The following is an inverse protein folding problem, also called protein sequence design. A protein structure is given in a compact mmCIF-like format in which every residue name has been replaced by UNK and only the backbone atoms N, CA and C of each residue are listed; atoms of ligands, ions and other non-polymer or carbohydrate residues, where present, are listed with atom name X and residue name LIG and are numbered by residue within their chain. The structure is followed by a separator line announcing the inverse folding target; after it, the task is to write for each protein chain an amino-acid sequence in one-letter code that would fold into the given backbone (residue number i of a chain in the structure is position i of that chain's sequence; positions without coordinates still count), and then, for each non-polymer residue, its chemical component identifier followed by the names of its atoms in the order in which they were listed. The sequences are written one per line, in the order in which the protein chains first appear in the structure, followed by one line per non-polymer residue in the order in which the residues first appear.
data_IF_832307602561
#
_entry.id   IF_832307602561
#
_cell.length_a   1.000
_cell.length_b   1.000
_cell.length_c   1.000
_cell.angle_alpha   90.00
_cell.angle_beta   90.00
_cell.angle_gamma   90.00
#
_symmetry.space_group_name_H-M   'P 1'
#
loop_
_entity.id
_entity.type
_entity.pdbx_description
1 polymer ?
#
# COMPACT_ATOMS: atom_id res chain seq x y z
N UNK A 1 -81.28 -2.23 -48.55
CA UNK A 1 -81.19 -2.28 -49.98
C UNK A 1 -80.18 -1.66 -50.37
N UNK A 2 -79.68 -2.70 -50.81
CA UNK A 2 -78.42 -2.25 -52.19
C UNK A 2 -76.59 -1.56 -51.54
N UNK A 3 -76.08 -2.08 -51.31
CA UNK A 3 -75.08 -2.90 -52.42
C UNK A 3 -74.15 -1.52 -52.46
N UNK A 4 -72.78 -2.13 -51.23
CA UNK A 4 -71.24 -1.91 -52.04
C UNK A 4 -70.57 -1.00 -52.43
N UNK A 5 -69.43 -0.63 -52.12
CA UNK A 5 -68.81 -0.43 -52.49
C UNK A 5 -67.08 -0.75 -51.97
N UNK A 6 -65.84 -1.72 -52.37
CA UNK A 6 -64.41 -1.80 -52.11
C UNK A 6 -63.76 -0.83 -52.79
N UNK A 7 -62.67 -0.58 -53.02
CA UNK A 7 -61.64 -0.54 -53.11
C UNK A 7 -59.98 -0.94 -51.97
N UNK A 8 -59.56 -1.56 -51.88
CA UNK A 8 -58.05 -1.88 -51.81
C UNK A 8 -56.95 -1.20 -52.44
N UNK A 9 -56.16 -1.14 -50.78
CA UNK A 9 -55.11 -0.28 -50.78
C UNK A 9 -53.95 -0.93 -50.20
N UNK A 10 -53.31 -1.88 -49.81
CA UNK A 10 -51.90 -1.59 -49.76
C UNK A 10 -51.60 -1.70 -48.60
N UNK A 11 -50.82 -2.84 -47.73
CA UNK A 11 -50.30 -3.18 -46.47
C UNK A 11 -49.21 -2.29 -46.43
N UNK A 12 -48.73 -1.84 -45.27
CA UNK A 12 -47.68 -1.34 -44.75
C UNK A 12 -47.44 -2.23 -43.52
N UNK A 13 -46.32 -2.65 -43.29
CA UNK A 13 -45.74 -2.90 -42.12
C UNK A 13 -44.94 -2.26 -41.13
N UNK A 14 -45.28 -1.68 -40.22
CA UNK A 14 -44.80 -0.97 -39.14
C UNK A 14 -43.96 -1.78 -38.59
N UNK A 15 -42.73 -1.76 -39.38
CA UNK A 15 -41.28 -2.57 -38.61
C UNK A 15 -41.05 -1.72 -37.43
N UNK A 16 -41.33 -2.18 -36.30
CA UNK A 16 -41.03 -1.55 -34.66
C UNK A 16 -39.24 -1.29 -35.00
N UNK A 17 -38.95 -0.52 -35.19
CA UNK A 17 -36.54 -0.65 -34.93
C UNK A 17 -36.64 -0.16 -33.42
N UNK A 18 -36.68 -1.25 -32.69
CA UNK A 18 -35.66 -1.25 -31.30
C UNK A 18 -34.12 -0.51 -31.85
N UNK A 19 -34.14 0.19 -31.34
CA UNK A 19 -32.56 1.37 -31.44
C UNK A 19 -32.36 0.52 -29.98
N UNK A 20 -31.45 -0.54 -30.00
CA UNK A 20 -30.59 -0.94 -28.99
C UNK A 20 -29.71 0.25 -28.76
N UNK A 21 -29.61 0.82 -27.14
CA UNK A 21 -28.83 1.95 -27.15
C UNK A 21 -27.54 1.11 -26.87
N UNK A 22 -26.69 1.11 -27.65
CA UNK A 22 -25.07 1.02 -27.19
C UNK A 22 -24.74 2.04 -25.95
N UNK A 23 -24.81 1.91 -25.14
CA UNK A 23 -24.02 2.78 -24.04
C UNK A 23 -22.57 2.11 -23.88
N UNK A 24 -21.35 3.06 -23.56
CA UNK A 24 -20.22 2.69 -23.31
C UNK A 24 -20.09 2.20 -22.00
N UNK A 25 -19.91 1.15 -21.78
CA UNK A 25 -19.61 0.94 -20.55
C UNK A 25 -18.54 -0.24 -20.22
N UNK A 26 -18.03 -1.08 -21.43
CA UNK A 26 -16.82 -2.07 -21.28
C UNK A 26 -15.58 -1.97 -21.24
N UNK A 27 -14.99 -0.53 -21.91
CA UNK A 27 -14.02 -0.65 -22.06
C UNK A 27 -13.12 -0.14 -21.11
N UNK A 28 -13.46 0.84 -19.75
CA UNK A 28 -12.65 0.91 -18.92
C UNK A 28 -12.78 0.59 -17.73
N UNK A 29 -13.90 -0.52 -17.72
CA UNK A 29 -13.74 -1.61 -16.46
C UNK A 29 -12.66 -2.61 -16.71
N UNK A 30 -12.29 -3.04 -18.13
CA UNK A 30 -11.39 -4.15 -18.84
C UNK A 30 -10.31 -3.56 -18.67
N UNK A 31 -9.67 -2.25 -19.27
CA UNK A 31 -8.38 -1.67 -18.76
C UNK A 31 -7.97 -1.42 -18.09
N UNK A 32 -8.91 -1.16 -17.04
CA UNK A 32 -8.54 -1.71 -15.12
C UNK A 32 -8.26 -2.33 -14.48
N UNK A 33 -9.07 -3.73 -14.80
CA UNK A 33 -8.47 -5.00 -14.77
C UNK A 33 -7.15 -5.34 -15.46
N UNK A 34 -7.03 -5.39 -16.38
CA UNK A 34 -5.75 -5.44 -17.37
C UNK A 34 -4.40 -5.10 -16.30
N UNK A 35 -4.66 -4.06 -15.90
CA UNK A 35 -4.15 -2.94 -15.04
C UNK A 35 -3.74 -4.07 -13.61
N UNK A 36 -4.69 -4.09 -12.74
CA UNK A 36 -5.00 -5.12 -11.80
C UNK A 36 -4.33 -6.26 -11.73
N UNK A 37 -4.87 -7.33 -12.46
CA UNK A 37 -4.37 -8.50 -13.13
C UNK A 37 -3.01 -8.50 -13.99
N UNK A 38 -2.38 -7.73 -14.09
CA UNK A 38 -1.03 -7.13 -14.44
C UNK A 38 -0.21 -8.96 -14.48
N UNK A 39 0.33 -9.49 -15.64
CA UNK A 39 1.24 -10.64 -15.40
C UNK A 39 2.31 -10.15 -15.77
N UNK A 40 3.47 -10.14 -14.69
CA UNK A 40 4.87 -9.37 -15.15
C UNK A 40 5.64 -10.18 -16.41
N UNK A 41 6.84 -9.21 -16.68
CA UNK A 41 7.01 -10.25 -18.34
C UNK A 41 8.79 -9.88 -17.98
N UNK A 42 9.49 -10.96 -17.99
CA UNK A 42 11.25 -10.64 -17.86
C UNK A 42 11.65 -9.26 -19.35
N UNK A 43 12.67 -8.94 -18.18
CA UNK A 43 13.04 -7.41 -19.00
C UNK A 43 11.87 -6.15 -19.32
N UNK A 44 10.97 -6.62 -18.83
CA UNK A 44 10.05 -5.19 -19.31
C UNK A 44 9.19 -4.63 -17.93
N UNK A 45 9.19 -3.73 -17.91
CA UNK A 45 8.77 -3.13 -16.42
C UNK A 45 7.31 -2.61 -16.78
N UNK A 46 6.09 -3.33 -15.53
CA UNK A 46 4.88 -3.24 -16.11
C UNK A 46 4.34 -1.49 -15.98
N UNK A 47 3.08 -1.52 -16.39
CA UNK A 47 2.29 -0.22 -16.52
C UNK A 47 2.44 0.66 -15.05
N UNK A 48 2.31 1.73 -14.90
CA UNK A 48 2.38 2.61 -13.94
C UNK A 48 1.08 2.26 -13.04
N UNK A 49 1.09 2.17 -12.13
CA UNK A 49 -0.70 1.53 -11.39
C UNK A 49 -1.11 -0.16 -11.47
N UNK A 50 -0.05 -1.12 -11.89
CA UNK A 50 0.17 -2.20 -12.28
C UNK A 50 -0.27 -2.63 -11.02
N UNK A 51 -1.07 -3.96 -10.67
CA UNK A 51 -1.25 -4.82 -9.72
C UNK A 51 -1.77 -3.62 -8.41
N UNK A 52 -1.98 -4.97 -7.38
CA UNK A 52 -3.11 -4.19 -6.07
C UNK A 52 -1.85 -3.49 -4.80
N UNK A 53 -2.63 -2.65 -4.46
CA UNK A 53 -1.71 -2.48 -3.11
C UNK A 53 -2.68 -2.96 -1.88
N UNK A 54 -1.77 -3.33 -1.15
CA UNK A 54 -1.79 -4.20 0.48
C UNK A 54 -0.47 -3.96 1.43
N UNK A 55 -1.02 -3.28 2.37
CA UNK A 55 -0.77 -3.02 3.76
C UNK A 55 -0.83 -3.92 4.78
N UNK A 56 0.58 -4.24 5.71
CA UNK A 56 0.44 -5.02 6.77
C UNK A 56 1.79 -4.90 7.69
N UNK A 57 1.90 -5.44 8.72
CA UNK A 57 3.27 -5.47 9.51
C UNK A 57 4.09 -6.80 8.68
N UNK A 58 5.26 -6.65 8.54
CA UNK A 58 6.61 -7.75 8.23
C UNK A 58 6.18 -8.56 9.39
N UNK A 59 5.89 -10.08 9.16
CA UNK A 59 6.26 -11.28 9.98
C UNK A 59 6.99 -12.08 10.20
N UNK A 60 7.61 -11.72 8.16
CA UNK A 60 8.68 -12.99 8.42
C UNK A 60 9.59 -12.54 6.76
N UNK A 61 10.27 -12.48 6.84
CA UNK A 61 11.45 -12.12 6.16
C UNK A 61 13.09 -13.25 6.05
N UNK A 62 13.01 -13.33 3.95
CA UNK A 62 14.19 -14.11 3.97
C UNK A 62 14.56 -13.00 2.63
N UNK A 63 15.75 -12.54 2.90
CA UNK A 63 16.37 -11.65 2.34
C UNK A 63 16.83 -12.28 1.30
N UNK A 64 17.63 -13.82 1.33
CA UNK A 64 18.20 -14.19 0.11
C UNK A 64 17.48 -14.36 -0.78
N UNK A 65 16.30 -14.91 -0.36
CA UNK A 65 15.44 -15.07 -1.69
C UNK A 65 14.44 -14.08 -2.04
N UNK A 66 14.23 -13.07 -1.61
CA UNK A 66 14.21 -11.56 -1.10
C UNK A 66 12.39 -12.02 -1.40
N UNK A 67 12.03 -13.17 -0.10
CA UNK A 67 11.00 -13.36 0.50
C UNK A 67 10.74 -12.60 1.17
N UNK A 68 9.01 -12.68 1.65
CA UNK A 68 8.77 -12.37 3.32
C UNK A 68 6.98 -12.44 3.33
N UNK A 69 6.66 -12.10 4.30
CA UNK A 69 5.08 -12.30 4.53
C UNK A 69 4.44 -10.71 5.38
N UNK A 70 3.33 -10.27 4.96
CA UNK A 70 2.79 -9.29 5.49
C UNK A 70 1.81 -9.82 6.14
N UNK A 71 1.40 -9.09 7.35
CA UNK A 71 -0.04 -9.64 7.87
C UNK A 71 -0.80 -8.38 8.81
N UNK A 72 -2.06 -8.62 8.07
CA UNK A 72 -2.78 -7.53 8.61
C UNK A 72 -4.07 -7.34 9.70
N UNK A 73 -3.02 -6.96 10.74
CA UNK A 73 -3.91 -7.56 12.26
C UNK A 73 -3.29 -9.10 12.75
N UNK A 74 -3.39 -8.96 13.83
CA UNK A 74 -3.29 -10.41 14.82
C UNK A 74 -3.58 -11.75 14.32
N UNK A 75 -4.77 -11.43 13.72
CA UNK A 75 -6.35 -13.06 13.72
C UNK A 75 -6.17 -12.81 12.23
N UNK A 76 -5.14 -12.57 11.28
CA UNK A 76 -5.59 -12.34 9.82
C UNK A 76 -4.23 -13.04 9.33
N UNK A 77 -4.88 -14.21 7.77
CA UNK A 77 -4.18 -15.08 7.48
C UNK A 77 -2.49 -14.39 6.38
N UNK A 78 -1.45 -14.99 6.89
CA UNK A 78 -0.23 -14.16 6.26
C UNK A 78 -0.25 -14.36 4.75
N UNK A 79 0.13 -13.21 4.02
CA UNK A 79 0.17 -12.78 2.89
C UNK A 79 1.78 -12.78 2.36
N UNK A 80 1.89 -13.85 1.60
CA UNK A 80 3.47 -14.51 1.61
C UNK A 80 3.86 -13.75 0.23
N UNK A 81 4.96 -13.13 0.10
CA UNK A 81 5.74 -12.34 -1.16
C UNK A 81 7.14 -13.06 -1.60
N UNK A 82 7.00 -12.71 -2.87
CA UNK A 82 8.18 -12.84 -3.52
C UNK A 82 8.27 -11.21 -3.79
N UNK A 83 10.11 -10.75 -3.77
CA UNK A 83 10.10 -9.47 -4.54
C UNK A 83 10.35 -9.62 -5.99
N UNK A 84 9.39 -9.06 -7.23
CA UNK A 84 10.34 -9.40 -8.39
C UNK A 84 12.08 -8.99 -8.43
N UNK A 85 12.41 -9.73 -9.68
CA UNK A 85 13.86 -9.54 -10.04
C UNK A 85 14.52 -7.78 -9.44
N UNK A 86 13.36 -6.70 -10.57
CA UNK A 86 13.32 -5.56 -10.63
C UNK A 86 13.01 -4.64 -9.14
N UNK A 87 12.18 -5.39 -8.57
CA UNK A 87 11.19 -4.81 -7.31
C UNK A 87 12.42 -3.95 -6.74
N UNK A 88 12.00 -2.92 -6.08
CA UNK A 88 12.47 -1.80 -4.73
C UNK A 88 11.61 -2.19 -3.53
N UNK A 89 12.52 -1.88 -3.02
CA UNK A 89 12.49 -1.74 -1.39
C UNK A 89 12.79 -0.57 -1.01
N UNK A 90 12.10 0.52 0.12
CA UNK A 90 12.40 1.31 0.54
C UNK A 90 12.47 1.29 2.09
N UNK A 91 13.18 2.03 2.90
CA UNK A 91 13.04 2.52 4.39
C UNK A 91 13.33 3.96 4.77
N UNK A 92 12.94 4.37 5.72
CA UNK A 92 12.56 5.79 5.62
C UNK A 92 13.25 7.10 4.79
N UNK A 93 12.60 6.59 3.52
CA UNK A 93 12.83 7.57 2.39
C UNK A 93 13.75 6.92 1.83
N UNK A 94 14.91 5.78 1.96
CA UNK A 94 16.07 5.62 1.21
C UNK A 94 15.87 4.24 0.27
N UNK A 95 16.77 3.88 -0.83
CA UNK A 95 16.50 2.29 -0.93
C UNK A 95 16.90 1.69 -0.18
N UNK A 96 16.61 0.50 0.25
CA UNK A 96 17.00 -0.67 1.19
C UNK A 96 16.87 -1.98 0.40
N UNK A 97 17.34 -2.96 1.36
CA UNK A 97 17.27 -4.38 0.65
C UNK A 97 15.83 -4.65 2.00
N UNK A 98 15.34 -6.03 1.55
CA UNK A 98 14.49 -6.67 2.66
C UNK A 98 15.49 -6.85 4.01
N UNK A 99 16.63 -7.10 4.41
CA UNK A 99 17.35 -7.15 5.18
C UNK A 99 17.26 -6.08 5.88
N UNK A 100 17.34 -5.10 5.88
CA UNK A 100 16.96 -3.52 6.13
C UNK A 100 15.70 -3.64 7.37
N UNK A 101 14.78 -4.09 6.84
CA UNK A 101 13.78 -3.48 7.55
C UNK A 101 13.35 -4.24 8.49
N UNK A 102 13.54 -3.89 10.01
CA UNK A 102 12.90 -4.77 11.12
C UNK A 102 11.55 -5.91 10.75
N UNK A 103 11.47 -6.86 11.68
CA UNK A 103 9.75 -7.43 11.90
C UNK A 103 9.07 -6.28 12.77
N UNK A 104 7.94 -6.38 12.40
CA UNK A 104 6.76 -5.63 12.71
C UNK A 104 6.81 -3.90 12.39
N UNK A 105 7.36 -3.89 11.27
CA UNK A 105 7.36 -2.47 10.43
C UNK A 105 5.95 -3.14 9.74
N UNK A 106 5.44 -1.92 9.79
CA UNK A 106 4.12 -1.43 9.23
C UNK A 106 4.43 -1.58 7.44
N UNK A 107 4.42 -2.30 6.29
CA UNK A 107 4.53 -1.69 5.11
C UNK A 107 3.56 -1.45 4.00
N UNK A 108 3.84 -0.75 3.08
CA UNK A 108 2.85 -0.82 2.24
C UNK A 108 3.66 -1.42 0.53
N UNK A 109 2.74 -2.20 -0.07
CA UNK A 109 3.13 -2.93 -1.10
C UNK A 109 1.99 -3.10 -2.29
N UNK A 110 3.35 -2.85 -3.87
CA UNK A 110 2.63 -3.15 -4.43
C UNK A 110 2.74 -4.49 -5.46
N UNK A 111 1.61 -5.41 -5.36
CA UNK A 111 1.53 -6.55 -5.94
C UNK A 111 1.02 -6.97 -7.01
N UNK A 112 1.98 -7.45 -7.64
CA UNK A 112 1.55 -8.25 -9.15
C UNK A 112 1.11 -9.87 -9.07
N UNK A 113 0.91 -10.17 -10.00
CA UNK A 113 0.55 -11.63 -10.22
C UNK A 113 1.68 -12.34 -10.62
N UNK A 114 2.21 -13.56 -10.68
CA UNK A 114 3.26 -14.10 -10.60
C UNK A 114 3.68 -14.08 -11.70
N UNK A 115 4.74 -14.22 -12.06
CA UNK A 115 5.94 -14.72 -13.50
C UNK A 115 5.60 -15.87 -14.21
N UNK A 116 5.23 -15.69 -15.26
CA UNK A 116 5.19 -17.07 -15.76
C UNK A 116 6.04 -18.22 -15.76
N UNK A 117 5.60 -19.25 -14.86
CA UNK A 117 6.31 -20.40 -14.00
C UNK A 117 6.78 -20.01 -12.92
N UNK A 118 6.34 -18.75 -12.13
CA UNK A 118 6.37 -18.81 -11.16
C UNK A 118 5.72 -18.59 -9.98
N UNK A 119 4.24 -19.37 -10.29
CA UNK A 119 2.69 -19.24 -10.33
C UNK A 119 3.40 -20.31 -8.95
N UNK A 120 3.87 -21.24 -8.27
CA UNK A 120 4.00 -22.21 -7.36
C UNK A 120 5.29 -21.87 -6.54
N UNK A 121 5.85 -20.85 -6.63
CA UNK A 121 7.04 -20.36 -6.08
C UNK A 121 6.81 -19.31 -4.30
N UNK A 122 5.39 -19.23 -4.36
CA UNK A 122 4.86 -19.20 -3.19
C UNK A 122 3.55 -19.93 -2.58
N UNK A 123 3.71 -20.68 -1.61
CA UNK A 123 2.60 -21.69 -1.31
C UNK A 123 1.43 -21.03 -0.78
N UNK A 124 0.31 -21.35 -1.16
CA UNK A 124 -0.81 -20.58 -0.56
C UNK A 124 -0.92 -21.57 0.67
N UNK A 125 -1.83 -20.36 1.52
CA UNK A 125 -2.19 -21.43 3.09
C UNK A 125 -3.40 -22.03 2.46
N UNK A 126 -3.21 -22.92 3.16
CA UNK A 126 -4.48 -23.95 3.71
C UNK A 126 -5.53 -24.52 2.83
N UNK A 127 -4.95 -24.55 1.37
CA UNK A 127 -5.40 -25.23 0.57
C UNK A 127 -6.77 -24.26 -0.53
N UNK A 128 -5.96 -23.06 -0.31
CA UNK A 128 -6.27 -22.20 -1.99
C UNK A 128 -5.91 -21.06 -1.52
N UNK A 129 -5.74 -20.45 -2.92
CA UNK A 129 -5.29 -18.61 -2.54
C UNK A 129 -6.27 -18.02 -2.36
N UNK A 130 -6.11 -16.95 -1.57
CA UNK A 130 -7.31 -15.79 -1.42
C UNK A 130 -7.36 -15.00 -2.73
N UNK A 131 -8.64 -14.43 -3.09
CA UNK A 131 -8.34 -13.70 -4.10
C UNK A 131 -7.11 -11.85 -3.72
N UNK A 132 -6.48 -11.85 -2.94
CA UNK A 132 -5.38 -11.14 -2.64
C UNK A 132 -3.79 -12.25 -2.30
N UNK A 133 -4.51 -13.44 -2.45
CA UNK A 133 -2.70 -14.33 -2.53
C UNK A 133 -2.99 -14.87 -3.52
N UNK A 134 -3.27 -14.63 -4.57
CA UNK A 134 -3.23 -14.26 -6.15
C UNK A 134 -2.26 -13.48 -6.57
N UNK A 135 -1.58 -12.31 -6.03
CA UNK A 135 -1.20 -11.06 -6.02
C UNK A 135 0.36 -10.89 -4.54
N UNK A 136 0.92 -12.18 -5.66
CA UNK A 136 2.12 -12.60 -4.63
C UNK A 136 3.51 -11.93 -5.12
N UNK A 137 3.93 -11.27 -5.91
CA UNK A 137 5.40 -11.02 -6.80
C UNK A 137 5.12 -9.50 -6.37
N UNK A 138 5.81 -8.66 -4.93
CA UNK A 138 6.07 -7.12 -5.35
C UNK A 138 6.57 -6.72 -5.86
N UNK A 139 6.30 -5.49 -6.80
CA UNK A 139 7.04 -4.78 -6.92
C UNK A 139 7.97 -3.66 -6.65
N UNK A 140 7.20 -3.09 -5.57
CA UNK A 140 7.46 -2.02 -4.37
C UNK A 140 7.16 -2.78 -2.85
N UNK A 141 7.73 -2.40 -2.07
CA UNK A 141 7.26 -2.52 -0.46
C UNK A 141 8.46 -0.94 0.16
N UNK A 142 7.48 -0.15 0.56
CA UNK A 142 7.69 0.99 1.54
C UNK A 142 7.12 0.86 3.01
N UNK A 143 7.91 1.26 3.96
CA UNK A 143 7.87 1.70 5.18
C UNK A 143 6.69 3.09 5.11
N UNK A 144 5.69 2.98 6.13
CA UNK A 144 4.71 4.55 6.14
C UNK A 144 5.33 5.71 5.73
N UNK A 145 6.70 6.16 6.02
CA UNK A 145 7.09 7.18 5.82
C UNK A 145 7.78 7.55 4.49
N UNK A 146 8.25 6.46 4.01
CA UNK A 146 8.13 6.48 2.46
C UNK A 146 7.61 5.98 1.72
N UNK A 147 6.37 5.75 1.88
CA UNK A 147 5.50 6.06 1.10
C UNK A 147 4.17 7.10 1.03
N UNK A 148 4.06 7.13 2.44
CA UNK A 148 3.63 8.63 2.24
C UNK A 148 4.45 9.97 2.00
N UNK A 149 5.47 10.23 1.97
CA UNK A 149 6.66 11.14 1.65
C UNK A 149 6.60 11.14 0.33
N UNK A 150 6.47 10.14 -0.17
CA UNK A 150 6.94 9.67 -1.52
C UNK A 150 5.28 10.36 -2.39
N UNK A 151 4.20 10.46 -1.84
CA UNK A 151 3.23 10.33 -2.40
C UNK A 151 2.91 12.32 -2.14
N UNK A 152 4.18 12.91 -1.21
CA UNK A 152 3.51 14.34 -0.80
C UNK A 152 2.86 14.39 0.34
N UNK A 153 2.65 13.29 1.27
CA UNK A 153 1.65 13.49 2.35
C UNK A 153 2.34 13.36 3.22
N UNK A 154 1.56 13.48 4.69
CA UNK A 154 2.75 14.62 5.77
C UNK A 154 1.41 14.39 6.66
N UNK A 155 1.29 14.05 8.21
CA UNK A 155 0.56 14.43 9.38
C UNK A 155 0.56 15.29 10.24
N UNK A 156 -0.60 16.27 10.44
CA UNK A 156 -0.45 17.30 11.43
C UNK A 156 -1.06 17.15 12.45
N UNK A 157 -0.77 17.30 13.93
CA UNK A 157 -0.89 16.51 14.99
C UNK A 157 -2.04 17.82 15.53
N UNK A 158 -3.23 16.75 16.00
CA UNK A 158 -4.60 17.55 16.34
C UNK A 158 -3.96 17.55 18.41
N UNK A 159 -3.36 16.73 18.60
CA UNK A 159 -3.32 16.52 20.20
C UNK A 159 -2.97 14.97 20.27
N UNK A 160 -2.98 15.23 21.53
CA UNK A 160 -3.34 13.50 22.18
C UNK A 160 -4.92 13.13 22.89
N UNK A 161 -5.72 11.75 23.11
CA UNK A 161 -6.45 11.73 23.19
C UNK A 161 -6.39 10.41 24.26
N UNK A 162 -7.19 10.33 25.03
CA UNK A 162 -6.97 9.12 26.15
C UNK A 162 -7.90 7.93 25.37
N UNK A 163 -7.14 6.75 24.99
CA UNK A 163 -8.20 5.65 24.46
C UNK A 163 -8.82 4.93 25.69
N UNK A 164 -10.25 4.63 25.06
CA UNK A 164 -11.08 3.74 25.92
C UNK A 164 -11.44 2.55 26.37
N UNK A 165 -12.00 1.92 26.93
CA UNK A 165 -11.70 0.48 27.38
C UNK A 165 -11.22 0.17 28.78
N UNK A 166 -10.59 -0.90 28.69
CA UNK A 166 -10.45 -1.84 30.38
C UNK A 166 -8.78 -1.58 30.01
N UNK A 167 -8.08 -1.36 28.98
CA UNK A 167 -6.76 -0.77 29.57
C UNK A 167 -6.20 0.52 28.52
N UNK A 168 -6.66 1.53 28.95
CA UNK A 168 -6.46 2.81 28.03
C UNK A 168 -5.30 3.16 27.59
N UNK A 169 -4.97 3.66 26.41
CA UNK A 169 -3.96 3.85 26.10
C UNK A 169 -3.98 5.05 25.61
N UNK A 170 -2.88 6.03 25.56
CA UNK A 170 -2.57 7.04 24.63
C UNK A 170 -2.43 7.25 23.29
N UNK A 171 -3.05 7.71 22.74
CA UNK A 171 -3.80 8.05 21.44
C UNK A 171 -2.98 9.37 20.79
N UNK A 172 -2.26 9.28 19.83
CA UNK A 172 -1.66 10.43 18.70
C UNK A 172 -3.04 10.62 17.62
N UNK A 173 -3.77 11.73 17.98
CA UNK A 173 -4.55 12.00 17.27
C UNK A 173 -3.88 13.13 16.03
N UNK A 174 -4.15 13.22 14.83
CA UNK A 174 -3.53 13.09 13.95
C UNK A 174 -4.15 13.59 12.25
N UNK A 175 -4.61 14.43 11.14
CA UNK A 175 -4.80 14.41 10.33
C UNK A 175 -3.82 14.42 9.31
N UNK A 176 -4.38 13.39 8.23
CA UNK A 176 -3.44 13.88 6.93
C UNK A 176 -3.69 15.19 6.27
N UNK A 177 -2.65 15.44 5.87
CA UNK A 177 -2.13 17.18 4.54
C UNK A 177 -1.18 16.32 3.22
N UNK A 178 -1.48 16.81 2.76
CA UNK A 178 -1.47 16.19 1.23
C UNK A 178 -2.72 15.91 -0.13
N UNK A 179 -2.42 15.47 -0.75
CA UNK A 179 -3.53 15.21 -1.66
C UNK A 179 -4.19 13.25 -1.10
N UNK A 180 -5.20 13.32 -1.71
CA UNK A 180 -5.40 11.72 -1.32
C UNK A 180 -4.92 10.61 -2.18
N UNK A 181 -4.27 10.11 -1.51
CA UNK A 181 -3.69 8.13 -1.87
C UNK A 181 -4.44 6.90 -2.33
N UNK A 182 -4.12 6.37 -2.68
CA UNK A 182 -4.35 5.06 -2.71
C UNK A 182 -3.77 4.19 -1.69
N UNK A 183 -4.34 3.60 -0.94
CA UNK A 183 -3.70 2.73 -0.20
C UNK A 183 -3.33 3.20 0.98
N UNK A 184 -3.61 4.49 1.23
CA UNK A 184 -3.05 5.55 2.59
C UNK A 184 -4.36 5.45 3.51
N UNK A 185 -4.39 6.10 4.26
CA UNK A 185 -5.00 6.53 5.32
C UNK A 185 -5.29 7.77 5.10
N UNK A 186 -6.51 8.09 4.57
CA UNK A 186 -7.03 9.36 3.82
C UNK A 186 -8.09 10.46 5.08
N UNK A 187 -8.17 9.75 6.16
CA UNK A 187 -9.18 10.46 6.99
C UNK A 187 -8.38 10.49 8.85
N UNK A 188 -8.93 11.35 9.39
CA UNK A 188 -7.83 11.39 10.98
C UNK A 188 -7.92 9.92 11.31
N UNK A 189 -6.96 9.74 12.12
CA UNK A 189 -6.51 8.63 12.65
C UNK A 189 -6.13 8.82 13.95
N UNK A 190 -6.46 7.94 14.60
CA UNK A 190 -5.52 7.87 15.88
C UNK A 190 -4.45 6.62 16.08
N UNK A 191 -3.81 6.96 16.61
CA UNK A 191 -1.95 6.02 16.29
C UNK A 191 -1.93 5.84 18.23
N UNK A 192 -2.04 4.70 18.40
CA UNK A 192 -1.22 4.60 19.53
C UNK A 192 0.30 4.90 19.66
N UNK A 193 0.49 5.26 20.90
CA UNK A 193 1.84 6.10 21.33
C UNK A 193 2.25 5.89 22.82
N UNK A 194 2.75 4.94 23.10
CA UNK A 194 3.78 5.04 24.26
C UNK A 194 5.48 5.33 24.31
N UNK A 195 5.77 4.71 25.24
CA UNK A 195 7.11 5.13 25.60
C UNK A 195 8.28 4.65 25.05
N UNK A 196 7.92 3.18 24.35
CA UNK A 196 8.70 3.25 23.10
C UNK A 196 8.76 3.46 21.69
N UNK A 197 7.79 4.32 21.50
CA UNK A 197 8.05 5.73 19.97
C UNK A 197 9.16 6.27 20.36
N UNK A 198 9.90 6.27 19.57
CA UNK A 198 11.39 7.26 19.20
C UNK A 198 10.76 8.52 18.54
N UNK A 199 10.65 9.40 19.54
CA UNK A 199 10.59 10.50 18.86
C UNK A 199 12.00 11.95 17.84
N UNK A 200 11.73 11.53 17.12
CA UNK A 200 13.23 12.46 16.58
C UNK A 200 12.66 14.38 16.17
N UNK A 201 14.03 14.65 16.42
CA UNK A 201 13.61 16.24 16.37
C UNK A 201 15.82 17.11 16.57
N UNK A 202 15.99 17.62 15.49
CA UNK A 202 17.59 18.10 15.41
C UNK A 202 18.28 16.72 14.94
N UNK A 203 17.55 16.01 14.55
CA UNK A 203 18.59 14.73 15.18
C UNK A 203 19.36 14.00 16.07
N UNK A 204 18.27 14.17 17.12
CA UNK A 204 18.34 14.01 18.44
C UNK A 204 17.17 12.84 18.70
N UNK A 205 17.14 11.90 19.63
CA UNK A 205 16.06 11.46 20.61
C UNK A 205 15.44 12.68 21.50
N UNK A 206 14.46 13.09 21.67
CA UNK A 206 13.51 13.76 22.52
C UNK A 206 12.15 13.15 23.24
N UNK A 207 11.68 13.75 24.20
CA UNK A 207 10.74 13.15 24.27
C UNK A 207 9.27 13.30 24.02
N UNK A 208 8.45 12.84 24.61
CA UNK A 208 7.34 12.91 23.84
C UNK A 208 6.37 14.26 24.05
N UNK A 209 7.01 14.96 25.31
CA UNK A 209 6.35 16.45 25.39
C UNK A 209 6.52 17.35 24.39
N UNK A 210 7.95 17.06 23.45
CA UNK A 210 8.35 17.97 22.06
C UNK A 210 6.82 17.70 21.30
N UNK A 211 6.09 17.10 21.63
CA UNK A 211 5.02 17.66 20.17
C UNK A 211 4.07 18.03 20.35
N UNK A 212 3.28 18.85 19.76
CA UNK A 212 2.97 19.65 19.81
C UNK A 212 1.88 19.70 19.02
N UNK A 213 0.21 20.37 19.14
CA UNK A 213 -0.92 20.16 18.14
C UNK A 213 -0.45 21.66 17.29
N UNK A 214 -0.64 21.12 16.06
CA UNK A 214 -0.82 22.05 15.09
C UNK A 214 0.79 21.63 13.96
N UNK A 215 1.56 20.70 14.62
CA UNK A 215 2.63 20.57 13.74
C UNK A 215 3.07 19.54 13.10
N UNK A 216 3.38 19.61 11.92
CA UNK A 216 3.51 18.70 10.57
C UNK A 216 4.79 18.08 11.11
N UNK A 217 4.62 16.00 10.99
CA UNK A 217 5.41 15.36 11.26
C UNK A 217 5.19 13.95 10.34
N UNK A 218 5.99 13.36 10.88
CA UNK A 218 5.88 12.15 9.67
C UNK A 218 6.26 10.77 10.81
N UNK A 219 5.68 10.21 10.91
CA UNK A 219 5.33 8.97 11.40
C UNK A 219 5.56 7.43 10.71
N UNK A 220 6.08 6.23 11.63
CA UNK A 220 6.20 5.04 11.11
C UNK A 220 5.45 4.23 11.94
N UNK A 221 4.77 3.03 12.07
CA UNK A 221 3.59 2.10 12.00
C UNK A 221 4.23 0.87 12.24
N UNK A 222 3.62 0.41 13.30
CA UNK A 222 3.44 -0.93 13.45
C UNK A 222 1.65 -1.21 14.10
N UNK A 223 1.55 -3.06 13.90
CA UNK A 223 0.46 -3.29 14.38
C UNK A 223 0.57 -3.52 15.90
N UNK A 224 -0.42 -2.75 16.75
CA UNK A 224 -0.85 -2.58 18.12
C UNK A 224 -1.35 -3.36 18.35
N UNK A 225 -1.56 -3.74 19.82
CA UNK A 225 -2.98 -4.39 20.79
C UNK A 225 -4.01 -4.44 20.11
N UNK A 226 -4.86 -5.06 19.92
CA UNK A 226 -6.14 -5.12 19.56
C UNK A 226 -6.68 -4.62 18.25
N UNK A 227 -6.01 -4.63 17.33
CA UNK A 227 -6.21 -4.15 15.69
C UNK A 227 -5.90 -2.62 15.98
N UNK A 228 -5.29 -1.63 16.82
CA UNK A 228 -4.88 -0.36 16.17
C UNK A 228 -3.37 -0.53 15.74
N UNK A 229 -3.03 0.76 15.36
CA UNK A 229 -1.99 1.01 14.60
C UNK A 229 -1.21 1.67 15.75
N UNK A 230 0.48 1.52 15.79
CA UNK A 230 1.14 1.96 16.79
C UNK A 230 1.87 2.87 16.03
N UNK A 231 2.98 3.57 16.72
CA UNK A 231 3.77 4.53 16.47
C UNK A 231 5.15 3.86 16.85
N UNK A 232 6.19 3.66 16.11
CA UNK A 232 7.50 3.19 16.33
C UNK A 232 8.49 4.34 16.02
N UNK A 233 8.22 5.75 15.19
CA UNK A 233 9.31 6.40 15.01
C UNK A 233 7.98 7.94 14.64
N UNK A 234 8.44 8.75 15.18
CA UNK A 234 8.22 10.26 14.91
C UNK A 234 9.01 11.43 14.62
N UNK A 235 9.05 11.96 13.40
CA UNK A 235 10.12 12.84 12.62
C UNK A 235 9.06 13.77 12.74
N UNK A 236 9.68 15.20 13.76
CA UNK A 236 9.70 16.02 14.36
C UNK A 236 9.97 17.41 12.93
N UNK A 237 10.67 17.31 12.43
CA UNK A 237 11.41 17.93 11.28
C UNK A 237 12.01 17.26 9.90
N UNK A 238 12.07 18.10 9.29
CA UNK A 238 12.77 17.43 7.88
C UNK A 238 14.16 17.09 8.44
N UNK A 239 15.03 17.82 8.65
CA UNK A 239 16.55 17.89 8.99
C UNK A 239 16.61 16.34 9.66
N UNK A 240 16.10 15.85 10.96
CA UNK A 240 16.00 14.54 11.16
C UNK A 240 15.69 13.19 10.39
N UNK A 241 14.64 13.73 9.52
CA UNK A 241 14.18 12.72 8.61
C UNK A 241 15.23 12.74 7.42
N UNK A 242 15.93 13.66 7.18
CA UNK A 242 17.07 13.79 6.16
C UNK A 242 18.33 12.85 6.68
N UNK A 243 18.47 12.93 8.13
CA UNK A 243 19.77 12.09 8.67
C UNK A 243 18.83 10.33 8.52
N UNK A 244 17.81 10.37 8.45
CA UNK A 244 17.64 9.20 8.90
C UNK A 244 17.85 8.21 7.44
N UNK A 245 17.22 8.95 6.61
CA UNK A 245 17.37 8.85 4.90
C UNK A 245 18.74 8.72 4.35
N UNK A 246 19.60 9.45 4.70
CA UNK A 246 21.33 8.79 4.39
C UNK A 246 22.03 8.16 5.17
N UNK A 247 21.44 7.83 6.57
CA UNK A 247 22.21 6.55 7.27
C UNK A 247 21.16 5.52 6.53
N UNK A 248 20.10 5.03 6.51
CA UNK A 248 19.50 3.84 5.55
C UNK A 248 20.15 4.03 4.30
N UNK A 249 20.72 5.41 3.20
CA UNK A 249 21.05 5.32 1.86
C UNK A 249 22.85 4.45 2.11
N UNK A 250 23.08 4.89 3.20
CA UNK A 250 24.95 4.66 3.38
C UNK A 250 24.76 2.95 4.24
N UNK A 251 24.21 2.41 5.24
CA UNK A 251 23.83 1.15 4.85
C UNK A 251 23.67 0.54 3.79
N UNK A 252 22.34 0.57 2.72
CA UNK A 252 22.29 -0.35 1.28
C UNK A 252 23.52 0.45 0.45
N UNK A 253 24.15 1.36 0.47
CA UNK A 253 25.39 1.39 -0.57
C UNK A 253 26.59 0.48 0.11
N UNK A 254 26.67 0.25 1.49
CA UNK A 254 27.75 -0.62 1.78
C UNK A 254 27.44 -2.16 1.39
N UNK A 255 26.01 -2.18 2.10
CA UNK A 255 25.72 -3.77 1.41
C UNK A 255 25.79 -3.96 0.03
N UNK A 256 26.07 -3.00 -0.98
CA UNK A 256 26.12 -3.25 -2.06
C UNK A 256 28.06 -3.29 -2.63
N UNK A 257 28.38 -2.71 -2.10
CA UNK A 257 29.78 -2.38 -2.13
C UNK A 257 30.95 -3.76 -1.67
N UNK A 258 30.21 -4.35 -0.70
CA UNK A 258 30.50 -5.53 0.72
C UNK A 258 30.02 -6.71 -0.79
N UNK A 259 29.27 -6.55 -1.61
CA UNK A 259 29.62 -7.48 -2.68
C UNK A 259 30.18 -6.97 -4.39
N UNK A 260 31.30 -5.95 -3.97
CA UNK A 260 32.09 -5.77 -4.86
C UNK A 260 31.27 -5.16 -6.21
N UNK A 261 29.84 -4.64 -6.01
CA UNK A 261 29.53 -3.87 -7.02
C UNK A 261 29.90 -2.48 -6.67
N UNK A 262 29.48 -1.53 -8.03
CA UNK A 262 29.54 -0.26 -7.83
C UNK A 262 28.85 0.36 -6.78
N UNK A 263 28.67 0.66 -5.96
CA UNK A 263 27.75 1.31 -5.36
C UNK A 263 27.86 2.85 -4.89
#
# INVERSE_FOLDING_TARGET
MRKAFLPSGTGGVFTLVVLMGGGPVAAGDDAANARRDHVPKPGAFPPVGAGIHMDGDLVFSDPINRRGALRKGANTPRHYFAMLPYGMVRYHGAPADIRDLPPGTHLHGRFLLPMEGEEETIPGEGGGRSASGRHNHAILLEDDVSFYTRQGRSWKVLGFEQGGGPAPRLKLSVEPVGPEIEGGLNKAALFDIDDAARIWKDCRLVARDQIAPGQTVQVNLTWGPFDSLAITDVWLDEDSLAAGREIQRQRHLRLIRSRFLPG
#
